data_IF_162701782806
#
_entry.id   IF_162701782806
#
_cell.length_a   1.000
_cell.length_b   1.000
_cell.length_c   1.000
_cell.angle_alpha   90.00
_cell.angle_beta   90.00
_cell.angle_gamma   90.00
#
_symmetry.space_group_name_H-M   'P 1'
#
loop_
_entity.id
_entity.type
_entity.pdbx_description
1 polymer ?
#
# COMPACT_ATOMS: atom_id res chain seq x y z
N UNK A 1 32.14 20.93 13.16
CA UNK A 1 30.73 20.06 12.67
C UNK A 1 30.35 19.37 13.38
N UNK A 2 29.61 19.13 14.25
CA UNK A 2 29.11 17.62 15.55
C UNK A 2 27.82 17.24 14.26
N UNK A 3 28.71 15.68 13.96
CA UNK A 3 28.34 14.74 13.29
C UNK A 3 27.07 14.69 14.08
N UNK A 4 25.52 15.30 14.04
CA UNK A 4 24.70 15.22 14.72
C UNK A 4 23.69 13.43 14.56
N UNK A 5 23.46 12.72 15.66
CA UNK A 5 23.36 11.41 15.55
C UNK A 5 21.89 11.07 14.76
N UNK A 6 22.05 10.07 13.74
CA UNK A 6 20.85 10.01 12.94
C UNK A 6 19.49 9.70 14.04
N UNK A 7 18.54 10.41 13.40
CA UNK A 7 17.65 10.49 13.73
C UNK A 7 16.79 8.88 14.01
N UNK A 8 16.71 7.76 13.21
CA UNK A 8 16.33 6.79 13.57
C UNK A 8 17.31 6.31 14.33
N UNK A 9 18.34 6.47 14.64
CA UNK A 9 19.28 5.46 15.80
C UNK A 9 19.21 5.82 17.26
N UNK A 10 18.15 7.23 16.91
CA UNK A 10 17.82 7.70 18.24
C UNK A 10 16.17 7.70 18.71
N UNK A 11 15.49 7.10 17.46
CA UNK A 11 14.14 7.34 18.00
C UNK A 11 13.24 6.09 17.58
N UNK A 12 13.95 4.89 17.43
CA UNK A 12 13.45 3.68 17.21
C UNK A 12 14.31 2.76 17.80
N UNK A 13 14.30 1.62 18.55
CA UNK A 13 14.88 0.20 18.55
C UNK A 13 14.84 -0.02 17.20
N UNK A 14 16.47 -0.87 17.45
CA UNK A 14 16.79 -1.76 15.86
C UNK A 14 16.04 -2.71 15.51
N UNK A 15 15.20 -2.31 13.81
CA UNK A 15 13.85 -2.90 13.02
C UNK A 15 13.15 -2.00 12.84
N UNK A 16 13.16 -0.81 13.02
CA UNK A 16 11.69 -0.23 12.25
C UNK A 16 12.17 1.16 11.31
N UNK A 17 12.48 0.07 10.18
CA UNK A 17 12.74 1.17 8.91
C UNK A 17 11.93 0.22 7.57
N UNK A 18 10.54 -0.29 7.66
CA UNK A 18 10.77 -0.70 6.94
C UNK A 18 9.97 0.19 5.59
N UNK A 19 10.42 0.98 4.43
CA UNK A 19 9.98 2.54 3.66
C UNK A 19 8.43 2.30 3.42
N UNK A 20 7.77 3.09 3.39
CA UNK A 20 6.37 2.98 3.48
C UNK A 20 5.82 2.75 2.04
N UNK A 21 5.28 1.85 1.40
CA UNK A 21 4.47 1.38 -0.09
C UNK A 21 3.97 2.73 -0.29
N UNK A 22 4.07 2.90 -1.97
CA UNK A 22 3.33 3.78 -2.74
C UNK A 22 1.98 4.25 -2.00
N UNK A 23 1.64 5.40 -2.30
CA UNK A 23 0.28 5.72 -2.01
C UNK A 23 -0.63 5.08 -2.99
N UNK A 24 -0.45 4.83 -3.91
CA UNK A 24 -1.31 4.19 -4.99
C UNK A 24 -0.85 2.80 -5.43
N UNK A 25 -2.01 1.93 -5.46
CA UNK A 25 -2.38 0.74 -6.06
C UNK A 25 -3.09 0.90 -7.44
N UNK A 26 -2.61 0.81 -8.58
CA UNK A 26 -3.55 0.81 -9.20
C UNK A 26 -3.46 -0.25 -10.64
N UNK A 27 -5.20 -0.72 -11.09
CA UNK A 27 -5.15 -2.36 -11.02
C UNK A 27 -5.39 -2.09 -12.79
N UNK A 28 -4.73 -3.00 -12.97
CA UNK A 28 -5.21 -3.39 -14.16
C UNK A 28 -5.48 -5.17 -14.89
N UNK A 29 -6.42 -5.24 -15.86
CA UNK A 29 -6.66 -6.52 -16.10
C UNK A 29 -6.64 -7.34 -17.35
N UNK A 30 -6.52 -6.06 -18.45
CA UNK A 30 -6.36 -6.31 -19.89
C UNK A 30 -5.14 -5.97 -20.25
N UNK A 31 -4.28 -6.58 -20.99
CA UNK A 31 -3.51 -6.46 -22.02
C UNK A 31 -2.97 -5.11 -22.16
N UNK A 32 -4.04 -4.59 -23.15
CA UNK A 32 -3.81 -2.84 -23.55
C UNK A 32 -3.62 -2.22 -22.04
N UNK A 33 -4.96 -2.41 -20.74
CA UNK A 33 -4.46 -1.81 -19.97
C UNK A 33 -3.49 -1.70 -19.17
N UNK A 34 -2.72 -2.60 -18.92
CA UNK A 34 -1.29 -3.36 -18.48
C UNK A 34 -0.52 -2.50 -18.47
N UNK A 35 -0.17 -2.47 -20.58
CA UNK A 35 0.55 -1.61 -20.78
C UNK A 35 0.51 -0.29 -21.14
N UNK A 36 -0.61 0.44 -20.91
CA UNK A 36 -0.93 1.57 -20.62
C UNK A 36 -0.55 2.25 -19.08
N UNK A 37 -0.66 0.87 -18.39
CA UNK A 37 -0.63 1.31 -16.66
C UNK A 37 1.03 1.66 -16.48
N UNK A 38 1.78 0.50 -17.16
CA UNK A 38 3.13 0.39 -17.04
C UNK A 38 4.05 1.89 -17.76
N UNK A 39 3.52 2.08 -19.34
CA UNK A 39 3.56 3.58 -19.39
C UNK A 39 3.69 4.94 -18.81
N UNK A 40 2.22 4.90 -17.89
CA UNK A 40 2.08 6.22 -16.65
C UNK A 40 3.19 5.85 -15.56
N UNK A 41 3.35 4.84 -15.37
CA UNK A 41 4.43 4.71 -14.40
C UNK A 41 5.40 5.21 -14.76
N UNK A 42 6.32 4.63 -15.96
CA UNK A 42 7.03 5.74 -16.18
C UNK A 42 7.12 6.73 -16.50
N UNK A 43 6.52 7.36 -16.76
CA UNK A 43 5.86 9.03 -17.05
C UNK A 43 6.41 9.97 -15.68
N UNK A 44 5.31 9.24 -14.62
CA UNK A 44 5.04 9.36 -13.50
C UNK A 44 6.56 9.30 -12.55
N UNK A 45 7.08 8.17 -12.77
CA UNK A 45 7.85 7.65 -11.76
C UNK A 45 7.38 6.93 -10.64
N UNK A 46 7.97 6.08 -9.92
CA UNK A 46 7.62 4.72 -8.73
C UNK A 46 6.74 5.36 -7.58
N UNK A 47 5.83 6.60 -8.31
CA UNK A 47 4.64 7.29 -6.99
C UNK A 47 3.67 6.48 -7.19
N UNK A 48 3.32 5.05 -7.59
CA UNK A 48 1.85 4.49 -7.41
C UNK A 48 2.75 2.66 -8.13
N UNK A 49 1.98 1.92 -7.48
CA UNK A 49 2.17 0.09 -7.68
C UNK A 49 1.53 0.14 -9.52
N UNK A 50 1.68 -1.04 -9.89
CA UNK A 50 0.85 -1.06 -10.89
C UNK A 50 0.95 -3.12 -10.29
N UNK A 51 -0.80 -2.95 -10.12
CA UNK A 51 -0.87 -4.24 -9.70
C UNK A 51 -1.79 -5.11 -11.19
N UNK A 52 -1.30 -6.34 -12.15
CA UNK A 52 -1.51 -7.02 -13.07
C UNK A 52 -2.59 -8.07 -12.69
N UNK A 53 -3.66 -7.91 -13.10
CA UNK A 53 -4.95 -8.81 -12.75
C UNK A 53 -4.90 -9.80 -13.39
N UNK A 54 -5.07 -10.98 -12.78
CA UNK A 54 -5.48 -12.27 -13.17
C UNK A 54 -7.10 -12.62 -12.68
N UNK A 55 -7.53 -12.26 -12.18
CA UNK A 55 -9.12 -12.62 -11.52
C UNK A 55 -9.77 -11.36 -11.90
N UNK A 56 -10.83 -10.64 -11.17
CA UNK A 56 -12.51 -10.05 -11.67
C UNK A 56 -11.84 -9.14 -12.65
N UNK A 57 -10.41 -8.18 -12.64
CA UNK A 57 -10.21 -7.66 -14.01
C UNK A 57 -9.85 -8.15 -15.08
N UNK A 58 -9.23 -9.52 -14.94
CA UNK A 58 -9.20 -10.23 -16.15
C UNK A 58 -10.33 -11.16 -17.15
N UNK A 59 -9.88 -11.28 -18.54
CA UNK A 59 -10.96 -12.16 -19.11
C UNK A 59 -11.22 -13.27 -18.72
N UNK A 60 -12.29 -13.97 -18.18
CA UNK A 60 -12.94 -15.22 -18.28
C UNK A 60 -12.37 -16.40 -19.40
N UNK A 61 -11.43 -17.53 -18.76
CA UNK A 61 -11.54 -19.02 -19.94
C UNK A 61 -9.46 -18.12 -20.23
N UNK A 62 -9.16 -18.83 -20.05
CA UNK A 62 -7.28 -19.29 -20.81
C UNK A 62 -6.45 -18.21 -19.64
N UNK A 63 -6.89 -18.99 -18.62
CA UNK A 63 -6.11 -18.30 -17.02
C UNK A 63 -5.14 -18.36 -17.16
N UNK A 64 -4.20 -19.72 -17.72
CA UNK A 64 -2.90 -19.70 -18.16
C UNK A 64 -2.45 -19.03 -18.64
N UNK A 65 -3.00 -18.71 -19.79
CA UNK A 65 -1.94 -18.11 -20.76
C UNK A 65 -2.19 -16.28 -20.34
N UNK A 66 -2.91 -16.10 -19.54
CA UNK A 66 -2.90 -14.64 -18.85
C UNK A 66 -2.39 -14.66 -17.91
N UNK A 67 -2.08 -15.87 -17.15
CA UNK A 67 -1.00 -15.96 -16.28
C UNK A 67 0.29 -15.51 -16.82
N UNK A 68 1.19 -16.44 -18.16
CA UNK A 68 1.94 -16.42 -18.61
C UNK A 68 2.33 -14.64 -19.26
N UNK A 69 1.26 -14.44 -19.58
CA UNK A 69 1.25 -12.80 -20.24
C UNK A 69 1.28 -11.88 -18.84
N UNK A 70 0.74 -11.64 -17.84
CA UNK A 70 1.46 -11.28 -16.91
C UNK A 70 3.01 -11.18 -16.27
N UNK A 71 3.50 -12.35 -16.48
CA UNK A 71 4.33 -12.83 -15.77
C UNK A 71 6.08 -12.48 -16.41
N UNK A 72 5.62 -12.05 -18.58
CA UNK A 72 6.20 -11.30 -19.44
C UNK A 72 6.24 -9.96 -19.35
N UNK A 73 5.11 -9.96 -19.01
CA UNK A 73 5.18 -8.00 -18.48
C UNK A 73 5.81 -7.61 -17.25
N UNK A 74 6.02 -8.65 -16.41
CA UNK A 74 6.86 -8.13 -15.21
C UNK A 74 8.35 -8.07 -15.72
N UNK A 75 8.51 -9.38 -16.32
CA UNK A 75 10.53 -9.45 -16.90
C UNK A 75 10.40 -8.12 -18.50
N UNK A 76 9.20 -7.44 -18.68
CA UNK A 76 10.11 -6.53 -19.57
C UNK A 76 10.47 -5.40 -19.50
N UNK A 77 11.01 -4.61 -20.27
CA UNK A 77 11.97 -3.23 -19.87
C UNK A 77 10.66 -2.04 -19.32
N UNK A 78 9.32 -2.23 -19.83
CA UNK A 78 8.35 -1.59 -19.21
C UNK A 78 8.11 -1.73 -17.86
N UNK A 79 8.46 -2.46 -16.86
CA UNK A 79 8.81 -2.59 -15.38
C UNK A 79 10.25 -2.15 -15.30
N UNK A 80 10.09 -1.05 -14.87
CA UNK A 80 11.21 -0.12 -14.64
C UNK A 80 11.32 0.05 -13.58
N UNK A 81 10.59 -0.05 -12.73
CA UNK A 81 11.07 0.54 -11.23
C UNK A 81 11.19 -0.76 -10.22
N UNK A 82 10.68 -2.36 -10.72
CA UNK A 82 10.49 -3.32 -9.52
C UNK A 82 9.11 -2.83 -8.87
N UNK A 83 7.92 -2.26 -9.51
CA UNK A 83 6.92 -1.59 -8.59
C UNK A 83 5.72 -1.85 -9.12
N UNK A 84 6.03 -3.35 -9.90
CA UNK A 84 4.68 -4.03 -10.07
C UNK A 84 4.56 -5.17 -9.45
N UNK A 85 3.31 -5.51 -9.11
CA UNK A 85 2.53 -6.61 -8.59
C UNK A 85 1.22 -7.45 -9.04
N UNK A 86 1.10 -8.68 -8.92
CA UNK A 86 -0.10 -9.36 -10.02
C UNK A 86 -0.58 -9.51 -8.39
N UNK A 87 -2.36 -9.59 -9.11
CA UNK A 87 -3.35 -10.24 -8.54
C UNK A 87 -3.48 -11.55 -9.29
N UNK A 88 -3.26 -12.08 -8.06
CA UNK A 88 -4.02 -14.28 -8.76
C UNK A 88 -5.18 -14.14 -8.14
N UNK A 89 -6.22 -15.17 -8.94
CA UNK A 89 -7.30 -15.84 -8.60
C UNK A 89 -7.25 -16.45 -7.25
N UNK A 90 -8.52 -16.48 -6.44
CA UNK A 90 -9.06 -16.77 -5.28
C UNK A 90 -7.83 -18.40 -4.31
N UNK A 91 -7.73 -18.37 -3.37
CA UNK A 91 -6.66 -19.61 -2.75
C UNK A 91 -7.54 -21.15 -3.04
N UNK A 92 -8.85 -20.97 -3.08
CA UNK A 92 -9.74 -22.13 -3.58
C UNK A 92 -10.00 -21.70 -4.87
N UNK A 93 -9.34 -21.26 -6.04
CA UNK A 93 -10.24 -21.62 -7.12
C UNK A 93 -8.91 -22.03 -7.80
N UNK A 94 -9.45 -23.22 -9.22
CA UNK A 94 -8.58 -24.22 -9.80
C UNK A 94 -6.84 -23.98 -10.14
N UNK A 95 -7.29 -22.13 -10.94
CA UNK A 95 -6.12 -22.13 -11.51
C UNK A 95 -4.74 -21.36 -10.65
N UNK A 96 -5.54 -21.13 -9.31
CA UNK A 96 -4.77 -20.85 -8.18
C UNK A 96 -3.00 -21.01 -8.35
N UNK A 97 -2.87 -22.05 -7.99
CA UNK A 97 -1.19 -22.73 -7.80
C UNK A 97 -0.80 -23.24 -9.33
N UNK A 98 -1.36 -22.77 -10.24
CA UNK A 98 -0.71 -22.55 -11.70
C UNK A 98 0.02 -21.27 -12.02
N UNK A 99 -1.19 -19.99 -11.58
CA UNK A 99 -1.02 -18.50 -11.62
C UNK A 99 0.67 -18.23 -10.88
N UNK A 100 0.24 -18.81 -8.86
CA UNK A 100 1.61 -18.38 -8.57
C UNK A 100 3.00 -19.40 -9.40
N UNK A 101 2.93 -20.68 -9.46
CA UNK A 101 3.78 -21.37 -10.28
C UNK A 101 4.44 -20.43 -11.35
N UNK A 102 3.38 -19.88 -12.18
CA UNK A 102 4.11 -19.55 -13.56
C UNK A 102 4.64 -18.47 -13.09
N UNK A 103 3.82 -17.11 -12.66
CA UNK A 103 4.30 -16.14 -12.35
C UNK A 103 5.31 -15.55 -11.26
N UNK A 104 5.26 -16.32 -10.92
CA UNK A 104 6.63 -16.49 -9.44
C UNK A 104 8.09 -17.79 -10.04
N UNK A 105 7.79 -18.29 -10.19
CA UNK A 105 9.01 -19.19 -11.04
C UNK A 105 9.58 -18.22 -12.12
N UNK A 106 8.66 -17.69 -12.75
CA UNK A 106 9.45 -16.81 -14.16
C UNK A 106 9.86 -15.37 -14.03
N UNK A 107 9.15 -14.29 -12.98
CA UNK A 107 9.28 -13.23 -12.77
C UNK A 107 9.36 -13.09 -11.31
N UNK A 108 9.94 -13.69 -10.07
CA UNK A 108 9.83 -13.64 -8.82
C UNK A 108 10.46 -12.75 -8.52
N UNK A 109 11.51 -12.26 -9.31
CA UNK A 109 12.96 -11.50 -8.92
C UNK A 109 11.91 -10.00 -9.74
N UNK A 110 11.50 -9.79 -10.19
CA UNK A 110 10.78 -8.51 -10.04
C UNK A 110 9.92 -8.13 -10.30
N UNK A 111 8.77 -8.92 -9.40
CA UNK A 111 7.68 -9.09 -9.08
C UNK A 111 8.06 -8.38 -7.26
N UNK A 112 6.99 -6.77 -7.30
CA UNK A 112 6.70 -6.61 -5.88
C UNK A 112 6.10 -7.13 -5.09
N UNK A 113 5.19 -7.75 -5.60
CA UNK A 113 4.09 -8.15 -4.67
C UNK A 113 3.19 -9.25 -5.09
N UNK A 114 3.01 -10.31 -4.35
CA UNK A 114 1.60 -11.33 -4.87
C UNK A 114 0.39 -10.58 -4.04
N UNK A 115 -0.72 -10.74 -4.86
CA UNK A 115 -2.09 -9.79 -3.93
C UNK A 115 -3.09 -11.05 -3.61
N UNK A 116 -3.47 -11.35 -2.70
CA UNK A 116 -4.38 -12.77 -2.38
C UNK A 116 -5.64 -11.97 -2.56
N UNK A 117 -7.04 -12.47 -3.62
CA UNK A 117 -8.12 -11.92 -3.32
C UNK A 117 -8.84 -12.81 -2.33
N UNK A 118 -10.12 -12.10 -2.06
CA UNK A 118 -10.74 -13.57 -1.23
C UNK A 118 -10.71 -14.23 0.01
N UNK A 119 -9.59 -13.91 0.30
CA UNK A 119 -9.04 -14.80 1.57
C UNK A 119 -10.03 -14.97 2.75
N UNK A 120 -9.97 -16.15 3.19
CA UNK A 120 -11.19 -16.29 4.40
C UNK A 120 -10.55 -16.50 5.76
N UNK A 121 -9.01 -16.41 6.14
CA UNK A 121 -8.26 -17.15 7.23
C UNK A 121 -7.04 -16.92 7.15
N UNK A 122 -6.25 -17.33 8.23
CA UNK A 122 -4.58 -16.92 7.99
C UNK A 122 -4.00 -17.81 7.16
N UNK A 123 -4.96 -19.71 7.66
CA UNK A 123 -4.68 -20.58 7.10
C UNK A 123 -4.57 -20.37 5.28
N UNK A 124 -5.48 -19.51 4.65
CA UNK A 124 -5.12 -19.33 3.07
C UNK A 124 -3.97 -18.14 3.00
N UNK A 125 -3.61 -17.75 3.79
CA UNK A 125 -2.28 -16.89 3.46
C UNK A 125 -0.81 -17.87 3.78
N UNK A 126 -1.13 -18.73 4.72
CA UNK A 126 -0.21 -19.74 4.66
C UNK A 126 0.25 -20.75 3.63
N UNK A 127 -0.92 -20.81 3.07
CA UNK A 127 -1.24 -21.50 2.02
C UNK A 127 -0.70 -21.14 1.18
N UNK A 128 -0.71 -19.81 0.96
CA UNK A 128 -0.29 -19.31 -0.13
C UNK A 128 0.76 -18.77 -0.20
N UNK A 129 1.71 -18.72 0.81
CA UNK A 129 3.12 -18.82 1.46
C UNK A 129 3.95 -19.12 1.14
N UNK A 130 3.32 -20.97 1.13
CA UNK A 130 4.09 -21.84 1.34
C UNK A 130 4.01 -22.48 -0.38
N UNK A 131 3.23 -21.98 -0.83
CA UNK A 131 3.51 -22.31 -2.85
C UNK A 131 4.27 -21.00 -3.27
N UNK A 132 4.08 -19.48 -3.04
CA UNK A 132 5.43 -18.88 -3.34
C UNK A 132 6.60 -19.37 -2.72
N UNK A 133 6.80 -19.91 -2.02
CA UNK A 133 8.33 -20.33 -1.44
C UNK A 133 8.66 -21.37 -2.23
N UNK A 134 7.77 -22.32 -2.79
CA UNK A 134 7.93 -23.42 -3.71
C UNK A 134 8.42 -23.18 -5.03
N UNK A 135 8.05 -21.95 -5.59
CA UNK A 135 7.68 -21.77 -6.51
C UNK A 135 8.92 -20.43 -6.57
N UNK A 136 9.46 -20.10 -5.49
CA UNK A 136 10.74 -18.90 -5.48
C UNK A 136 12.14 -19.57 -5.58
N UNK A 137 12.28 -20.86 -6.13
CA UNK A 137 13.41 -21.56 -6.36
C UNK A 137 14.73 -21.08 -6.37
N UNK A 138 15.94 -20.25 -6.20
CA UNK A 138 15.93 -19.15 -6.84
C UNK A 138 16.36 -17.75 -7.09
N UNK A 139 15.41 -17.48 -6.18
CA UNK A 139 14.77 -16.13 -5.84
C UNK A 139 15.40 -15.74 -4.94
N UNK A 140 16.02 -14.84 -4.53
CA UNK A 140 17.06 -14.36 -2.96
C UNK A 140 16.24 -13.63 -2.38
N UNK A 141 15.07 -13.15 -2.60
CA UNK A 141 14.10 -11.97 -2.23
C UNK A 141 12.83 -12.68 -1.71
N UNK A 142 12.44 -12.61 -0.66
CA UNK A 142 11.17 -12.99 -0.29
C UNK A 142 9.92 -12.17 -0.87
N UNK A 143 9.11 -12.78 -1.95
CA UNK A 143 7.52 -11.76 -2.13
C UNK A 143 6.79 -11.46 -1.10
N UNK A 144 6.45 -10.45 -0.99
CA UNK A 144 5.79 -10.39 -0.08
C UNK A 144 4.16 -10.25 -0.75
N UNK A 145 3.50 -10.65 0.30
CA UNK A 145 2.13 -10.78 0.01
C UNK A 145 1.00 -9.83 0.51
N UNK A 146 0.32 -9.18 0.22
CA UNK A 146 -0.82 -8.24 0.15
C UNK A 146 -2.30 -9.55 0.14
N UNK A 147 -3.31 -9.09 1.03
CA UNK A 147 -4.21 -9.59 0.88
C UNK A 147 -5.74 -8.75 1.02
N UNK A 148 -6.65 -9.37 0.01
CA UNK A 148 -8.25 -8.12 0.03
C UNK A 148 -8.57 -8.92 1.43
N UNK A 149 -9.06 -8.15 2.61
CA UNK A 149 -10.20 -8.15 3.25
C UNK A 149 -11.55 -7.87 2.78
N UNK A 150 -12.30 -8.53 2.30
CA UNK A 150 -13.46 -8.67 1.65
C UNK A 150 -14.90 -9.65 2.03
N UNK A 151 -13.97 -10.76 2.57
CA UNK A 151 -15.02 -11.30 3.26
C UNK A 151 -15.56 -11.69 4.56
N UNK A 152 -16.42 -12.14 5.22
CA UNK A 152 -17.14 -12.17 6.72
C UNK A 152 -15.33 -12.88 7.27
N UNK A 153 -14.93 -14.43 6.52
CA UNK A 153 -14.09 -14.57 7.33
C UNK A 153 -12.76 -13.88 7.21
N UNK A 154 -12.28 -13.06 6.50
CA UNK A 154 -10.67 -12.33 6.46
C UNK A 154 -11.08 -11.47 7.74
N UNK A 155 -12.51 -10.74 7.74
CA UNK A 155 -12.86 -9.46 8.59
C UNK A 155 -12.61 -9.79 10.09
N UNK A 156 -13.37 -11.41 10.34
CA UNK A 156 -13.04 -11.95 11.62
C UNK A 156 -11.60 -12.43 11.47
N UNK A 157 -10.70 -12.56 11.23
CA UNK A 157 -9.49 -13.23 11.31
C UNK A 157 -8.59 -12.21 11.02
N UNK A 158 -8.96 -11.01 10.69
CA UNK A 158 -8.27 -9.87 10.21
C UNK A 158 -6.77 -9.39 11.03
N UNK A 159 -6.57 -10.04 12.58
CA UNK A 159 -5.69 -9.40 13.51
C UNK A 159 -4.28 -10.34 12.70
N UNK A 160 -4.86 -11.68 12.75
CA UNK A 160 -4.28 -12.70 12.83
C UNK A 160 -3.94 -12.57 11.45
N UNK A 161 -4.40 -12.46 10.49
CA UNK A 161 -4.01 -12.29 9.22
C UNK A 161 -3.04 -11.31 9.14
N UNK A 162 -3.27 -9.55 9.18
CA UNK A 162 -1.79 -8.91 9.59
C UNK A 162 -0.74 -9.20 10.47
N UNK A 163 -0.84 -10.22 11.46
CA UNK A 163 0.25 -10.17 12.18
C UNK A 163 1.44 -11.29 11.18
N UNK A 164 0.72 -12.09 10.21
CA UNK A 164 1.55 -13.20 9.37
C UNK A 164 2.30 -12.46 8.87
N UNK A 165 4.02 -12.92 9.02
CA UNK A 165 5.21 -12.27 8.37
C UNK A 165 5.07 -12.32 6.91
N UNK A 166 4.45 -12.63 5.92
CA UNK A 166 4.58 -12.63 4.67
C UNK A 166 3.73 -11.90 4.46
N UNK A 167 2.53 -11.09 5.17
CA UNK A 167 1.08 -9.80 5.12
C UNK A 167 2.59 -8.50 5.40
N UNK A 168 2.06 -7.76 3.80
CA UNK A 168 3.24 -6.55 3.82
C UNK A 168 1.80 -5.46 3.65
N UNK A 169 0.85 -5.66 3.48
CA UNK A 169 -0.21 -5.10 3.00
C UNK A 169 -1.88 -5.31 3.30
N UNK A 170 -2.76 -4.73 4.15
CA UNK A 170 -4.11 -5.76 3.73
C UNK A 170 -5.01 -4.24 3.27
N UNK A 171 -5.66 -4.74 1.63
CA UNK A 171 -6.37 -3.75 1.21
C UNK A 171 -8.18 -4.22 1.98
N UNK A 172 -9.13 -3.20 1.59
CA UNK A 172 -10.35 -3.38 1.91
C UNK A 172 -10.86 -3.68 0.34
N UNK A 173 -11.62 -5.13 0.11
CA UNK A 173 -12.36 -5.24 -1.25
C UNK A 173 -14.16 -4.87 -0.90
N UNK A 174 -14.66 -3.33 -0.64
CA UNK A 174 -15.94 -2.90 -0.54
C UNK A 174 -16.73 -3.43 -1.69
N UNK A 175 -16.48 -3.76 -2.80
CA UNK A 175 -17.61 -4.38 -3.67
C UNK A 175 -18.07 -5.86 -3.28
N UNK A 176 -16.86 -6.97 -2.75
CA UNK A 176 -17.54 -8.23 -2.41
C UNK A 176 -17.87 -8.23 -1.28
N UNK A 177 -17.21 -7.02 -0.12
CA UNK A 177 -17.80 -6.95 1.43
C UNK A 177 -19.50 -6.52 1.31
N UNK A 178 -19.63 -5.45 0.46
CA UNK A 178 -20.92 -5.33 0.17
C UNK A 178 -21.97 -6.45 -0.72
N UNK A 179 -21.30 -6.87 -0.96
CA UNK A 179 -22.20 -8.47 -2.14
C UNK A 179 -22.63 -9.16 -0.90
N UNK A 180 -21.47 -9.70 -0.17
CA UNK A 180 -21.38 -10.42 1.02
C UNK A 180 -22.48 -10.40 1.74
N UNK A 181 -23.18 -9.63 2.02
CA UNK A 181 -23.73 -9.07 2.64
C UNK A 181 -25.56 -9.11 2.22
N UNK A 182 -25.71 -9.95 1.07
CA UNK A 182 -27.19 -10.51 0.32
C UNK A 182 -27.90 -9.13 0.18
N UNK A 183 -27.87 -8.13 -0.27
CA UNK A 183 -28.94 -6.93 -0.24
C UNK A 183 -28.97 -6.27 1.32
N UNK A 184 -28.32 -6.73 2.08
CA UNK A 184 -28.82 -6.06 3.90
C UNK A 184 -28.13 -4.71 3.87
N UNK A 185 -26.88 -4.30 2.85
CA UNK A 185 -26.36 -2.78 3.26
C UNK A 185 -26.69 -3.05 1.84
N UNK A 186 -27.24 -1.14 1.77
CA UNK A 186 -27.82 -0.65 0.32
C UNK A 186 -26.57 -0.47 -0.35
N UNK A 187 -26.97 0.13 -1.49
CA UNK A 187 -26.17 0.50 -2.55
C UNK A 187 -25.48 1.89 -2.48
N UNK A 188 -25.84 2.68 -2.41
CA UNK A 188 -25.39 3.93 -1.81
C UNK A 188 -24.03 3.67 -0.82
N UNK A 189 -24.10 2.30 -0.11
CA UNK A 189 -22.96 2.44 0.72
C UNK A 189 -21.40 2.01 -0.03
N UNK A 190 -21.71 1.85 -1.12
CA UNK A 190 -20.42 1.87 -1.87
C UNK A 190 -20.07 2.88 -3.14
N UNK A 191 -21.22 3.77 -2.70
CA UNK A 191 -20.88 5.51 -3.29
C UNK A 191 -19.57 6.02 -2.41
N UNK A 192 -18.83 7.11 -3.39
CA UNK A 192 -17.44 7.61 -2.42
C UNK A 192 -18.05 8.32 -1.31
N UNK A 193 -19.59 8.83 -0.87
CA UNK A 193 -19.50 9.17 0.12
C UNK A 193 -20.48 8.31 1.38
N UNK A 194 -21.15 7.39 0.80
CA UNK A 194 -21.62 6.49 1.26
C UNK A 194 -20.85 5.47 2.53
N UNK A 195 -19.85 5.26 2.08
CA UNK A 195 -18.71 4.43 2.21
C UNK A 195 -18.56 4.63 3.53
N UNK A 196 -18.51 6.27 4.24
CA UNK A 196 -18.05 6.59 4.94
C UNK A 196 -19.02 6.62 6.14
N UNK A 197 -20.20 6.46 5.78
CA UNK A 197 -21.22 6.48 6.88
C UNK A 197 -21.75 4.94 7.27
N UNK A 198 -22.22 3.99 6.74
CA UNK A 198 -22.63 2.63 6.69
C UNK A 198 -21.73 1.90 7.78
N UNK A 199 -22.46 2.04 8.91
CA UNK A 199 -22.19 1.00 10.39
C UNK A 199 -21.11 -0.03 9.78
N UNK A 200 -21.53 -0.97 9.41
CA UNK A 200 -20.86 -1.99 8.91
C UNK A 200 -19.44 -2.04 7.69
N UNK A 201 -19.79 -0.69 6.73
CA UNK A 201 -18.52 -0.88 5.97
C UNK A 201 -17.41 -0.09 6.65
N UNK A 202 -17.76 1.01 7.74
CA UNK A 202 -16.92 1.62 8.98
C UNK A 202 -16.40 1.27 9.75
N UNK A 203 -17.03 -0.30 10.13
CA UNK A 203 -16.98 -1.23 11.08
C UNK A 203 -15.76 -1.77 10.62
N UNK A 204 -15.78 -2.20 9.36
CA UNK A 204 -14.53 -2.67 8.55
C UNK A 204 -12.98 -2.23 8.16
N UNK A 205 -13.40 -0.92 7.65
CA UNK A 205 -12.19 -0.06 7.29
C UNK A 205 -11.61 0.30 9.12
N UNK A 206 -12.11 0.41 10.04
CA UNK A 206 -11.45 0.65 11.28
C UNK A 206 -11.10 -1.01 11.60
N UNK A 207 -11.45 -1.66 11.75
CA UNK A 207 -11.04 -2.88 11.64
C UNK A 207 -9.59 -3.63 11.20
N UNK A 208 -9.20 -3.30 9.54
CA UNK A 208 -8.13 -3.34 8.62
C UNK A 208 -7.30 -2.26 9.16
N UNK A 209 -7.85 -1.15 9.32
CA UNK A 209 -6.81 0.06 9.90
C UNK A 209 -6.13 -0.58 10.84
N UNK A 210 -7.08 -0.43 12.04
CA UNK A 210 -6.03 -0.81 13.52
C UNK A 210 -5.54 -2.03 13.51
N UNK A 211 -5.45 -3.24 12.32
CA UNK A 211 -4.73 -4.06 12.61
C UNK A 211 -3.80 -4.36 11.75
N UNK A 212 -3.77 -3.42 10.72
CA UNK A 212 -2.55 -3.06 10.09
C UNK A 212 -1.37 -2.22 10.81
N UNK A 213 -2.06 -1.41 11.71
CA UNK A 213 -0.83 -0.41 12.18
C UNK A 213 -0.55 -1.09 13.45
N UNK A 214 -1.31 -2.04 14.20
CA UNK A 214 -0.64 -3.12 15.33
C UNK A 214 0.23 -4.11 14.70
N UNK A 215 0.24 -4.42 13.73
CA UNK A 215 1.35 -5.23 13.37
C UNK A 215 2.28 -4.52 12.46
N UNK A 216 2.50 -3.62 12.01
CA UNK A 216 3.51 -2.41 11.30
C UNK A 216 3.18 -2.86 9.83
N UNK A 217 1.87 -2.96 9.16
CA UNK A 217 1.52 -3.27 7.74
C UNK A 217 0.75 -2.00 7.34
N UNK A 218 0.66 -2.34 5.89
CA UNK A 218 0.38 -0.76 4.87
C UNK A 218 -1.29 -1.44 5.08
N UNK A 219 -2.02 -0.29 5.88
CA UNK A 219 -3.84 0.15 4.69
C UNK A 219 -3.64 0.41 3.76
N UNK A 220 -4.61 -0.03 3.22
CA UNK A 220 -4.73 0.07 1.44
C UNK A 220 -6.10 0.21 1.75
N UNK A 221 -6.82 1.38 1.34
CA UNK A 221 -8.30 1.52 1.30
C UNK A 221 -8.93 1.32 -0.23
N UNK A 222 -10.23 0.93 -0.41
CA UNK A 222 -10.86 0.55 -1.40
C UNK A 222 -11.23 1.49 -2.35
N UNK A 223 -11.67 0.65 -3.72
CA UNK A 223 -11.66 1.73 -4.88
C UNK A 223 -13.09 3.07 -4.85
N UNK A 224 -12.67 3.93 -5.58
CA UNK A 224 -13.72 5.04 -5.81
C UNK A 224 -13.86 4.53 -6.84
N UNK A 225 -15.29 4.27 -7.39
CA UNK A 225 -16.35 3.54 -8.73
C UNK A 225 -16.02 4.37 -9.68
N UNK A 226 -16.60 6.21 -9.17
CA UNK A 226 -16.47 7.37 -9.28
C UNK A 226 -15.40 7.58 -10.17
N UNK A 227 -15.40 7.68 -11.66
CA UNK A 227 -14.15 8.50 -12.03
C UNK A 227 -14.19 9.39 -12.81
N UNK A 228 -15.13 10.18 -13.26
CA UNK A 228 -15.37 11.30 -14.25
C UNK A 228 -14.97 12.44 -13.41
N UNK A 229 -14.96 12.53 -12.05
CA UNK A 229 -14.58 13.82 -11.22
C UNK A 229 -13.84 13.43 -10.42
N UNK A 230 -12.46 13.92 -10.72
CA UNK A 230 -11.35 14.07 -9.81
C UNK A 230 -11.41 14.55 -8.41
N UNK A 231 -12.11 15.54 -7.92
CA UNK A 231 -12.53 16.08 -6.48
C UNK A 231 -12.89 15.20 -5.94
N UNK A 232 -14.00 14.14 -6.52
CA UNK A 232 -14.67 12.86 -5.82
C UNK A 232 -13.49 12.11 -5.46
N UNK A 233 -12.52 11.81 -5.87
CA UNK A 233 -11.76 10.72 -5.64
C UNK A 233 -10.75 11.46 -4.71
N UNK A 234 -10.40 12.36 -4.60
CA UNK A 234 -9.54 13.49 -3.96
C UNK A 234 -10.28 13.25 -2.27
N UNK A 235 -11.53 14.19 -2.41
CA UNK A 235 -12.41 13.74 -1.43
C UNK A 235 -12.33 12.52 -0.13
N UNK A 236 -12.05 11.12 -0.97
CA UNK A 236 -12.39 9.86 -0.70
C UNK A 236 -11.24 9.59 0.40
N UNK A 237 -10.34 9.96 -0.92
CA UNK A 237 -8.58 9.68 -0.31
C UNK A 237 -8.17 10.50 0.93
N UNK A 238 -8.87 11.78 1.25
CA UNK A 238 -8.41 12.86 2.12
C UNK A 238 -8.97 12.12 3.11
N UNK A 239 -10.23 11.30 2.94
CA UNK A 239 -11.11 10.84 4.34
C UNK A 239 -10.50 9.56 4.85
N UNK A 240 -10.10 8.91 3.82
CA UNK A 240 -9.69 7.75 4.16
C UNK A 240 -8.16 7.35 4.77
N UNK A 241 -7.36 8.48 4.32
CA UNK A 241 -6.31 9.00 5.14
C UNK A 241 -5.87 9.54 6.39
N UNK A 242 -7.24 10.46 6.48
CA UNK A 242 -7.13 11.52 7.67
C UNK A 242 -8.33 11.29 8.68
N UNK A 243 -8.92 10.67 8.46
CA UNK A 243 -10.14 9.99 9.53
C UNK A 243 -10.25 9.07 9.49
N UNK A 244 -9.49 7.76 9.00
CA UNK A 244 -9.47 6.32 8.66
C UNK A 244 -8.02 5.47 9.04
N UNK A 245 -6.86 6.72 9.04
CA UNK A 245 -5.60 6.48 9.07
C UNK A 245 -5.29 5.21 8.18
N UNK A 246 -5.67 5.04 6.61
CA UNK A 246 -5.17 4.82 5.87
C UNK A 246 -3.16 5.15 5.39
N UNK A 247 -3.08 4.79 4.62
CA UNK A 247 -1.90 4.68 3.98
C UNK A 247 -1.50 5.03 2.65
N UNK A 248 -2.51 3.95 1.92
CA UNK A 248 -2.42 3.64 0.41
C UNK A 248 -4.08 4.00 0.29
N UNK A 249 -4.70 3.61 -0.96
CA UNK A 249 -5.30 3.27 -1.55
C UNK A 249 -5.37 2.57 -3.16
N UNK A 250 -6.47 1.85 -3.60
CA UNK A 250 -6.89 1.50 -5.09
C UNK A 250 -7.15 2.42 -5.98
N UNK A 251 -6.67 2.28 -7.23
CA UNK A 251 -7.02 2.66 -8.37
C UNK A 251 -7.43 1.77 -9.35
N UNK A 252 -8.35 2.09 -9.85
CA UNK A 252 -9.05 1.48 -11.56
C UNK A 252 -9.07 1.80 -12.29
N UNK A 253 -8.87 3.57 -12.78
CA UNK A 253 -8.69 4.31 -13.45
C UNK A 253 -7.74 5.31 -13.63
N UNK A 254 -6.91 5.54 -14.65
CA UNK A 254 -5.75 6.44 -14.52
C UNK A 254 -5.63 7.61 -14.03
N UNK A 255 -6.99 8.33 -14.38
CA UNK A 255 -7.48 9.51 -13.62
C UNK A 255 -7.33 10.04 -12.01
N UNK A 256 -7.44 8.65 -11.49
CA UNK A 256 -7.49 8.38 -10.04
C UNK A 256 -5.94 8.53 -9.12
N UNK A 257 -4.81 8.30 -9.66
CA UNK A 257 -3.47 8.25 -9.71
C UNK A 257 -3.10 9.18 -8.46
N UNK A 258 -3.33 10.54 -9.62
CA UNK A 258 -2.93 11.83 -9.31
C UNK A 258 -3.60 12.60 -7.91
N UNK A 259 -5.04 12.25 -7.78
CA UNK A 259 -5.19 13.05 -6.85
C UNK A 259 -5.22 12.25 -5.67
N UNK A 260 -5.47 10.70 -5.77
CA UNK A 260 -4.93 9.71 -4.68
C UNK A 260 -3.38 10.24 -4.31
N UNK A 261 -2.12 10.16 -5.06
CA UNK A 261 -0.92 10.54 -4.65
C UNK A 261 -0.81 11.78 -3.93
N UNK A 262 -1.92 12.69 -4.06
CA UNK A 262 -1.60 14.09 -3.25
C UNK A 262 -2.69 13.93 -1.82
N UNK A 263 -3.59 13.64 -1.99
CA UNK A 263 -4.60 13.01 -0.57
C UNK A 263 -3.43 12.53 0.31
N UNK A 264 -2.82 11.71 -0.06
CA UNK A 264 -2.29 10.71 1.02
C UNK A 264 -0.60 11.65 1.01
N UNK A 265 -0.45 12.62 0.64
CA UNK A 265 0.64 13.85 1.26
C UNK A 265 0.68 14.42 2.03
N UNK A 266 2.04 14.28 3.15
CA UNK A 266 1.67 15.47 4.12
C UNK A 266 1.34 17.16 3.47
N UNK A 267 1.11 17.86 4.27
CA UNK A 267 0.51 19.07 3.82
C UNK A 267 2.09 19.65 4.26
N UNK A 268 2.02 20.61 3.28
CA UNK A 268 3.05 21.73 3.83
C UNK A 268 3.72 21.86 4.97
N UNK A 269 2.17 22.49 5.94
CA UNK A 269 2.62 22.98 6.82
C UNK A 269 2.87 22.11 7.90
N UNK A 270 2.09 21.09 7.51
CA UNK A 270 2.62 19.43 8.34
C UNK A 270 4.46 19.15 8.58
N UNK A 271 5.11 19.87 7.22
CA UNK A 271 6.45 19.22 6.85
C UNK A 271 6.91 20.27 7.54
N UNK A 272 6.77 21.34 7.37
CA UNK A 272 7.33 22.36 8.23
C UNK A 272 7.66 22.34 9.23
N UNK A 273 6.51 22.39 9.98
CA UNK A 273 6.47 21.94 11.88
C UNK A 273 7.03 20.31 12.11
N UNK A 274 6.83 19.57 11.02
CA UNK A 274 8.14 18.43 11.21
C UNK A 274 9.22 18.66 10.90
N UNK A 275 9.72 19.57 10.30
CA UNK A 275 11.27 19.98 10.29
C UNK A 275 11.47 20.53 11.40
N UNK A 276 10.75 22.14 11.41
CA UNK A 276 10.93 22.98 13.09
C UNK A 276 11.22 21.61 14.38
N UNK A 277 10.07 21.45 14.64
CA UNK A 277 10.60 20.23 16.02
C UNK A 277 11.32 19.53 16.18
N UNK A 278 11.73 18.50 15.11
CA UNK A 278 13.14 17.65 14.55
C UNK A 278 14.12 18.46 14.74
N UNK A 279 14.36 19.71 14.48
CA UNK A 279 15.39 20.80 14.43
C UNK A 279 15.55 20.80 15.95
N UNK A 280 14.82 21.26 16.30
CA UNK A 280 14.84 21.84 17.96
C UNK A 280 15.32 20.84 18.82
N UNK A 281 14.63 19.46 18.64
CA UNK A 281 15.10 18.37 19.09
C UNK A 281 16.17 17.99 19.12
N UNK A 282 17.19 17.92 17.83
CA UNK A 282 18.22 17.67 17.72
C UNK A 282 19.41 18.88 18.18
N UNK A 283 18.68 20.01 18.87
CA UNK A 283 19.45 21.11 19.06
C UNK A 283 19.38 20.68 20.92
N UNK A 284 18.83 20.16 21.11
CA UNK A 284 18.47 19.71 22.39
C UNK A 284 18.96 18.23 22.79
N UNK A 285 19.63 17.57 22.22
CA UNK A 285 20.05 16.26 22.28
C UNK A 285 18.80 15.24 22.35
N UNK A 286 18.32 15.68 21.65
CA UNK A 286 16.62 14.92 22.06
C UNK A 286 16.09 14.62 23.01
N UNK A 287 16.63 15.79 24.10
CA UNK A 287 16.13 15.43 25.27
C UNK A 287 13.90 16.37 25.16
N UNK A 288 13.54 16.32 25.93
CA UNK A 288 12.32 17.18 25.96
C UNK A 288 12.30 18.62 25.59
N UNK A 289 11.06 18.99 24.66
CA UNK A 289 11.00 20.28 24.18
C UNK A 289 10.11 21.07 24.40
N UNK A 290 10.08 22.21 24.69
CA UNK A 290 8.60 23.27 24.37
C UNK A 290 8.73 23.79 22.89
N UNK A 291 7.95 23.96 22.14
CA UNK A 291 7.69 25.03 21.18
C UNK A 291 6.46 25.33 20.97
N UNK A 292 6.29 26.77 21.04
CA UNK A 292 5.41 27.68 22.02
C UNK A 292 4.80 27.02 23.41
N UNK A 293 3.40 26.62 23.21
CA UNK A 293 2.83 25.94 24.28
C UNK A 293 2.74 24.75 24.80
N UNK A 294 3.66 24.15 23.68
CA UNK A 294 3.19 23.00 23.54
C UNK A 294 4.50 21.99 24.06
N UNK A 295 4.35 20.56 24.99
CA UNK A 295 5.82 19.92 25.09
C UNK A 295 5.89 18.94 24.37
N UNK A 296 7.21 18.68 23.65
CA UNK A 296 7.61 17.44 22.47
C UNK A 296 8.66 16.93 23.24
N UNK A 297 8.56 15.66 23.25
CA UNK A 297 9.15 14.55 23.69
C UNK A 297 9.50 13.29 22.11
N UNK A 298 9.94 12.37 22.77
CA UNK A 298 10.48 11.00 21.80
C UNK A 298 9.41 10.18 20.91
N UNK A 299 7.93 10.58 21.75
CA UNK A 299 7.08 10.26 21.11
C UNK A 299 6.47 10.89 20.16
N UNK A 300 6.53 11.84 20.17
CA UNK A 300 5.86 13.04 19.16
C UNK A 300 7.10 13.04 18.22
N UNK A 301 8.56 13.44 18.45
CA UNK A 301 9.18 13.42 17.64
C UNK A 301 9.39 11.86 16.92
N UNK A 302 8.63 10.67 17.01
CA UNK A 302 8.47 9.57 15.90
C UNK A 302 7.24 9.95 14.89
N UNK A 303 6.42 10.75 15.36
CA UNK A 303 5.29 11.40 14.58
C UNK A 303 5.87 12.30 13.60
N UNK A 304 6.59 13.40 13.82
CA UNK A 304 6.84 14.20 12.96
C UNK A 304 8.18 13.22 12.07
N UNK A 305 8.73 12.54 12.61
CA UNK A 305 9.89 11.45 11.83
C UNK A 305 9.20 10.99 10.55
N UNK A 306 7.94 10.34 11.22
CA UNK A 306 6.81 9.76 10.00
C UNK A 306 6.44 10.47 9.11
N UNK A 307 6.62 12.04 9.48
CA UNK A 307 5.64 12.74 8.53
C UNK A 307 6.77 13.27 7.03
N UNK A 308 7.83 13.27 7.83
CA UNK A 308 9.28 13.66 7.01
C UNK A 308 9.36 12.34 5.92
N UNK A 309 9.51 10.71 6.06
CA UNK A 309 9.43 10.45 5.87
C UNK A 309 8.49 9.71 5.17
N UNK A 310 7.01 10.21 5.22
CA UNK A 310 6.18 10.02 4.14
C UNK A 310 6.16 11.44 3.17
N UNK A 311 6.63 12.42 3.42
CA UNK A 311 7.01 13.34 1.94
C UNK A 311 8.33 13.62 1.48
N UNK A 312 9.08 12.68 2.10
CA UNK A 312 10.16 12.35 1.28
C UNK A 312 10.04 11.12 -0.41
N UNK A 313 8.72 10.57 0.23
CA UNK A 313 8.33 9.72 -1.08
C UNK A 313 7.48 10.37 -2.01
N UNK A 314 7.90 11.37 -2.13
CA UNK A 314 7.19 12.77 -3.09
C UNK A 314 7.40 13.75 -3.78
N UNK A 315 7.77 13.49 -5.03
CA UNK A 315 8.70 14.58 -5.60
C UNK A 315 8.53 16.00 -5.17
N UNK A 316 9.69 16.44 -4.63
CA UNK A 316 9.24 17.69 -4.29
C UNK A 316 8.52 18.08 -3.09
N UNK A 317 8.37 17.00 -2.27
CA UNK A 317 7.82 16.96 -0.76
C UNK A 317 8.64 17.38 0.26
N UNK A 318 9.80 17.21 0.07
CA UNK A 318 10.75 17.84 1.54
C UNK A 318 11.85 18.99 0.16
N UNK A 319 11.88 19.97 1.29
CA UNK A 319 13.61 21.16 1.07
C UNK A 319 14.33 20.02 0.38
N UNK A 320 15.38 20.49 -0.35
CA UNK A 320 16.35 19.53 -0.70
C UNK A 320 17.60 19.48 0.04
N UNK A 321 17.45 20.52 0.70
CA UNK A 321 18.75 20.26 1.99
C UNK A 321 18.01 19.70 3.06
N UNK A 322 16.62 19.53 3.53
CA UNK A 322 16.07 18.59 4.33
C UNK A 322 16.37 17.02 3.90
N UNK A 323 16.13 16.97 2.32
CA UNK A 323 16.07 15.22 2.11
C UNK A 323 17.50 15.41 2.05
N UNK A 324 18.24 15.72 1.85
CA UNK A 324 19.99 15.33 1.83
C UNK A 324 20.12 15.44 3.28
N UNK A 325 20.23 15.86 4.25
CA UNK A 325 20.32 15.76 5.45
C UNK A 325 19.68 14.62 6.23
N UNK A 326 18.43 14.45 6.03
CA UNK A 326 17.69 13.16 7.09
C UNK A 326 17.71 12.10 5.89
N UNK A 327 17.86 11.81 4.22
CA UNK A 327 17.45 11.11 3.72
C UNK A 327 18.93 10.36 2.44
N UNK A 328 19.83 11.38 2.79
CA UNK A 328 20.58 11.25 1.62
C UNK A 328 21.87 10.55 1.29
N UNK A 329 21.88 9.64 2.68
CA UNK A 329 23.02 8.99 2.73
C UNK A 329 22.78 7.24 2.48
N UNK A 330 22.14 7.14 3.24
CA UNK A 330 21.37 5.33 3.33
C UNK A 330 20.57 4.90 2.83
N UNK A 331 19.71 5.74 1.60
CA UNK A 331 18.73 5.69 1.15
C UNK A 331 19.37 5.76 -0.54
N UNK A 332 19.64 4.48 -0.76
CA UNK A 332 20.65 4.46 -2.49
C UNK A 332 18.78 4.64 -2.98
N UNK A 333 19.55 5.38 -4.06
CA UNK A 333 18.28 5.61 -4.94
C UNK A 333 18.02 4.49 -5.67
N UNK A 334 16.45 4.71 -5.89
CA UNK A 334 16.13 2.99 -6.75
C UNK A 334 16.20 2.76 -7.87
#
# INVERSE_FOLDING_TARGET
MSGGRDPRDVLFDSGEAALPLPACDHYAGTPALMAKSLALQRELGPVFDVTLDCEDGAPVGGEAGHAELVARMLLSAENRFDRVGARVHPVGHPAFADDVATIVSMAGRRLAYLMLPKVERVADVERAAALVDAASAGVERRVPLHALIETHGALRDVEAIAAHPRIESLSFGLMDFVSAHRGAIPAEAMSAEGQFSHALVVRAKVAIAAACHGHAKTPSHNVVTEFGDTAVVAGAATRAAREFGYSRMWSIHPAQIRPIVAAFQPRAEEVDAALAILDAAERADWAPIQAGQVLHDRASYRYFWHVLVRASRAPGGLPTDAHARYFGARDGAP
#
